data_IF_780305809664
#
_entry.id   IF_780305809664
#
_cell.length_a   1.000
_cell.length_b   1.000
_cell.length_c   1.000
_cell.angle_alpha   90.00
_cell.angle_beta   90.00
_cell.angle_gamma   90.00
#
_symmetry.space_group_name_H-M   'P 1'
#
loop_
_entity.id
_entity.type
_entity.pdbx_description
1 polymer ?
#
# COMPACT_ATOMS: atom_id res chain seq x y z
N UNK A 1 12.16 20.37 8.86
CA UNK A 1 12.68 19.64 9.55
C UNK A 1 11.68 18.99 10.43
N UNK A 2 11.23 19.35 11.50
CA UNK A 2 10.18 18.31 12.60
C UNK A 2 8.86 18.29 11.91
N UNK A 3 8.08 19.45 11.27
CA UNK A 3 6.92 18.86 10.40
C UNK A 3 7.29 17.98 9.23
N UNK A 4 8.32 17.88 8.52
CA UNK A 4 8.27 17.33 7.85
C UNK A 4 8.57 15.37 7.71
N UNK A 5 9.34 15.50 9.19
CA UNK A 5 9.12 14.03 9.67
C UNK A 5 7.67 13.41 9.95
N UNK A 6 7.05 14.40 10.99
CA UNK A 6 5.56 14.27 11.36
C UNK A 6 5.24 13.83 10.05
N UNK A 7 4.75 14.06 9.15
CA UNK A 7 4.19 14.54 7.99
C UNK A 7 4.40 13.07 7.14
N UNK A 8 6.00 12.95 6.83
CA UNK A 8 6.34 11.28 6.76
C UNK A 8 6.18 10.07 7.24
N UNK A 9 6.01 10.33 8.67
CA UNK A 9 5.24 9.02 9.69
C UNK A 9 3.90 9.25 9.04
N UNK A 10 3.25 10.20 9.14
CA UNK A 10 1.34 10.34 8.68
C UNK A 10 1.11 9.44 7.56
N UNK A 11 2.47 9.61 6.28
CA UNK A 11 2.08 8.83 4.89
C UNK A 11 2.76 7.23 5.03
N UNK A 12 3.50 7.15 5.97
CA UNK A 12 3.78 5.51 6.48
C UNK A 12 2.27 4.81 7.09
N UNK A 13 2.11 5.55 8.00
CA UNK A 13 0.37 5.09 8.50
C UNK A 13 -0.52 5.17 7.66
N UNK A 14 -0.54 5.92 7.13
CA UNK A 14 -1.65 5.60 5.73
C UNK A 14 -1.63 4.73 4.59
N UNK A 15 -0.33 4.19 4.43
CA UNK A 15 -0.19 3.65 3.50
C UNK A 15 -0.26 2.08 3.91
N UNK A 16 0.41 2.21 5.71
CA UNK A 16 -0.10 0.56 5.86
C UNK A 16 -1.80 0.45 6.09
N UNK A 17 -2.40 1.18 6.39
CA UNK A 17 -4.02 1.41 6.58
C UNK A 17 -4.59 1.23 5.24
N UNK A 18 -4.09 1.92 4.16
CA UNK A 18 -4.73 1.62 2.83
C UNK A 18 -4.55 -0.19 2.46
N UNK A 19 -3.08 -0.38 2.73
CA UNK A 19 -2.58 -1.26 2.05
C UNK A 19 -3.37 -2.70 2.70
N UNK A 20 -3.33 -2.84 4.16
CA UNK A 20 -4.39 -3.20 5.50
C UNK A 20 -6.07 -3.74 4.66
N UNK A 21 -6.48 -2.69 4.09
CA UNK A 21 -7.85 -2.63 3.82
C UNK A 21 -8.10 -3.05 1.97
N UNK A 22 -6.96 -2.32 1.20
CA UNK A 22 -7.01 -3.04 0.00
C UNK A 22 -6.67 -4.46 0.15
N UNK A 23 -5.66 -4.97 0.78
CA UNK A 23 -5.80 -6.56 0.80
C UNK A 23 -6.81 -7.54 1.39
N UNK A 24 -7.37 -6.85 2.01
CA UNK A 24 -8.50 -7.76 2.75
C UNK A 24 -9.65 -7.47 1.51
N UNK A 25 -9.89 -6.73 0.86
CA UNK A 25 -10.66 -6.54 -0.54
C UNK A 25 -10.50 -7.00 -1.68
N UNK A 26 -8.68 -6.99 -2.14
CA UNK A 26 -7.84 -7.99 -2.87
C UNK A 26 -8.46 -9.42 -2.41
N UNK A 27 -8.56 -10.12 -1.63
CA UNK A 27 -8.66 -11.16 -1.05
C UNK A 27 -9.85 -11.73 -1.98
N UNK A 28 -10.97 -11.15 -1.48
CA UNK A 28 -12.39 -11.35 -1.51
C UNK A 28 -12.41 -11.88 -3.79
N UNK A 29 -11.85 -10.76 -3.91
CA UNK A 29 -11.80 -10.19 -5.34
C UNK A 29 -11.17 -11.57 -6.34
N UNK A 30 -9.65 -11.49 -5.86
CA UNK A 30 -9.10 -13.05 -6.29
C UNK A 30 -9.56 -14.18 -5.97
N UNK A 31 -10.36 -14.43 -4.83
CA UNK A 31 -11.12 -15.64 -4.86
C UNK A 31 -12.61 -15.54 -5.67
N UNK A 32 -13.37 -14.76 -5.90
CA UNK A 32 -14.20 -14.63 -6.50
C UNK A 32 -13.72 -14.75 -7.70
N UNK A 33 -12.81 -14.49 -8.77
CA UNK A 33 -11.93 -14.47 -10.01
C UNK A 33 -11.23 -15.81 -9.99
N UNK A 34 -11.21 -16.48 -9.30
CA UNK A 34 -10.62 -18.05 -9.48
C UNK A 34 -8.69 -17.53 -9.52
N UNK A 35 -8.47 -15.79 -9.09
CA UNK A 35 -6.98 -16.24 -8.74
C UNK A 35 -6.49 -16.68 -7.30
N UNK A 36 -6.66 -17.74 -7.30
CA UNK A 36 -5.92 -18.73 -6.25
C UNK A 36 -5.46 -20.11 -6.39
N UNK A 37 -4.26 -19.61 -5.32
CA UNK A 37 -3.54 -21.14 -5.70
C UNK A 37 -3.44 -21.98 -4.28
N UNK A 38 -3.11 -22.92 -4.41
CA UNK A 38 -2.23 -23.94 -2.99
C UNK A 38 -1.27 -23.43 -2.52
N UNK A 39 -1.26 -23.70 -0.84
CA UNK A 39 -0.10 -23.22 -0.33
C UNK A 39 0.33 -24.49 -0.71
N UNK A 40 1.48 -24.60 -1.12
CA UNK A 40 2.50 -26.18 -1.39
C UNK A 40 2.94 -26.33 0.11
N UNK A 41 3.07 -25.34 0.95
CA UNK A 41 3.81 -25.83 2.28
C UNK A 41 3.07 -25.95 3.19
N UNK A 42 1.55 -26.25 3.02
CA UNK A 42 0.72 -26.73 4.32
C UNK A 42 0.20 -28.40 3.68
N UNK A 43 0.43 -29.27 4.67
CA UNK A 43 -0.42 -30.17 4.37
C UNK A 43 -1.35 -30.49 3.93
N UNK A 44 -2.47 -30.14 3.82
CA UNK A 44 -4.13 -29.77 3.47
C UNK A 44 -3.80 -28.81 2.18
N UNK A 45 -2.71 -28.01 1.97
CA UNK A 45 -2.73 -27.59 0.65
C UNK A 45 -3.72 -26.46 0.05
N UNK A 46 -4.02 -25.73 1.40
CA UNK A 46 -5.43 -24.91 0.91
C UNK A 46 -5.27 -23.70 -0.30
N UNK A 47 -6.37 -23.59 -0.40
CA UNK A 47 -6.72 -22.60 -2.04
C UNK A 47 -6.45 -20.57 -0.90
N UNK A 48 -5.15 -20.59 -1.37
CA UNK A 48 -4.94 -19.07 -0.84
C UNK A 48 -5.16 -17.68 -2.33
N UNK A 49 -5.52 -16.80 -1.78
CA UNK A 49 -5.16 -15.67 -2.86
C UNK A 49 -3.80 -15.25 -3.00
N UNK A 50 -4.08 -15.28 -4.78
CA UNK A 50 -2.48 -15.11 -5.23
C UNK A 50 -2.72 -13.26 -5.93
N UNK A 51 -1.35 -13.11 -6.18
CA UNK A 51 -1.40 -11.75 -6.75
C UNK A 51 -1.19 -10.48 -6.09
N UNK A 52 -0.99 -10.58 -4.62
CA UNK A 52 -1.22 -9.82 -3.34
C UNK A 52 -0.08 -8.58 -3.65
N UNK A 53 0.43 -8.08 -4.07
CA UNK A 53 1.20 -7.29 -4.49
C UNK A 53 0.74 -6.45 -5.04
N UNK A 54 -0.30 -6.41 -6.39
CA UNK A 54 -1.36 -5.48 -6.37
C UNK A 54 -1.96 -4.31 -5.03
N UNK A 55 -2.42 -4.78 -4.46
CA UNK A 55 -2.94 -4.00 -3.43
C UNK A 55 -1.58 -2.81 -2.61
N UNK A 56 -0.31 -3.69 -2.44
CA UNK A 56 0.76 -3.03 -2.05
C UNK A 56 1.40 -2.00 -2.97
N UNK A 57 0.97 -2.55 -4.32
CA UNK A 57 1.32 -1.65 -5.56
C UNK A 57 0.64 -0.20 -5.20
N UNK A 58 -0.73 -0.13 -5.19
CA UNK A 58 -1.71 0.70 -5.35
C UNK A 58 -1.47 1.65 -3.72
N UNK A 59 -0.89 1.11 -2.75
CA UNK A 59 -0.97 1.31 -1.63
C UNK A 59 0.10 2.72 -1.79
N UNK A 60 1.37 2.07 -2.19
CA UNK A 60 2.34 2.67 -2.57
C UNK A 60 2.45 4.09 -3.24
N UNK A 61 1.52 3.82 -4.56
CA UNK A 61 1.16 5.20 -5.12
C UNK A 61 0.43 5.90 -5.20
N UNK A 62 -0.52 5.13 -4.32
CA UNK A 62 -1.62 6.42 -3.50
C UNK A 62 -0.87 7.07 -2.75
N UNK A 63 -0.37 6.69 -1.33
CA UNK A 63 0.77 7.66 -0.38
C UNK A 63 1.84 8.10 -0.72
N UNK A 64 2.31 7.92 -2.36
CA UNK A 64 3.51 8.88 -2.54
C UNK A 64 3.14 9.73 -3.02
N UNK A 65 2.03 9.82 -3.76
CA UNK A 65 1.07 11.34 -4.95
C UNK A 65 0.22 12.04 -3.32
N UNK A 66 -0.07 11.61 -1.98
CA UNK A 66 -0.45 12.37 -1.20
C UNK A 66 0.71 12.83 -0.57
N UNK A 67 1.64 12.21 -0.52
CA UNK A 67 3.26 12.98 0.56
C UNK A 67 3.51 14.15 -0.92
N UNK A 68 3.46 13.71 -2.24
CA UNK A 68 3.92 14.84 -2.37
C UNK A 68 3.10 15.89 -2.44
N UNK A 69 1.75 15.49 -3.01
CA UNK A 69 0.86 16.58 -2.56
C UNK A 69 1.01 17.84 -1.63
N UNK A 70 1.25 16.93 -0.36
CA UNK A 70 1.09 17.86 1.07
C UNK A 70 2.79 18.63 0.60
N UNK A 71 3.52 17.87 0.13
CA UNK A 71 4.94 19.10 -0.02
C UNK A 71 4.53 20.00 -0.20
N UNK A 72 4.50 19.89 -1.61
CA UNK A 72 4.12 20.64 -3.29
C UNK A 72 3.30 21.72 -2.90
N UNK A 73 1.94 21.31 -2.38
CA UNK A 73 0.72 22.74 -2.30
C UNK A 73 0.67 23.18 -0.83
N UNK A 74 0.79 22.33 0.15
CA UNK A 74 0.68 22.57 1.73
C UNK A 74 1.90 23.15 2.33
N UNK A 75 3.12 22.29 2.30
CA UNK A 75 4.16 23.36 3.24
C UNK A 75 4.80 23.41 2.08
N UNK A 76 4.83 23.99 0.80
CA UNK A 76 5.68 24.66 -0.38
C UNK A 76 7.04 24.91 -0.33
N UNK A 77 7.87 23.21 -0.15
CA UNK A 77 9.24 22.94 0.17
C UNK A 77 9.90 22.06 -1.08
N UNK A 78 10.75 21.93 -1.93
CA UNK A 78 11.00 20.98 -2.36
C UNK A 78 12.79 19.68 -1.90
N UNK A 79 12.20 19.84 -1.04
CA UNK A 79 13.20 19.46 0.33
C UNK A 79 12.76 17.59 -0.10
N UNK A 80 13.97 17.01 -0.53
CA UNK A 80 13.73 15.33 -0.98
C UNK A 80 12.17 14.97 -2.20
N UNK A 81 12.50 16.34 -2.98
CA UNK A 81 11.14 16.15 -4.08
C UNK A 81 11.95 15.93 -5.54
N UNK A 82 13.02 16.63 -5.77
CA UNK A 82 14.11 16.54 -6.11
C UNK A 82 15.97 16.52 -6.10
N UNK A 83 15.93 15.52 -6.52
CA UNK A 83 17.84 15.64 -6.04
C UNK A 83 18.18 15.68 -8.05
#
# INVERSE_FOLDING_TARGET
>A
MMYEILISILHIIIAFFVCFWLTKKWINVARARGFVGKDMNKKEKPLVAEAGGIAVIISIIFSLFLYIFFKTFVLKTETHIIE
#
